data_IF_897797617718
#
_entry.id   IF_897797617718
#
_cell.length_a   1.000
_cell.length_b   1.000
_cell.length_c   1.000
_cell.angle_alpha   90.00
_cell.angle_beta   90.00
_cell.angle_gamma   90.00
#
_symmetry.space_group_name_H-M   'P 1'
#
loop_
_entity.id
_entity.type
_entity.pdbx_description
1 polymer ?
#
# COMPACT_ATOMS: atom_id res chain seq x y z
N UNK A 1 -25.51 27.34 52.78
CA UNK A 1 -24.48 27.33 52.12
C UNK A 1 -23.95 26.17 51.72
N UNK A 2 -23.67 25.41 52.47
CA UNK A 2 -22.85 23.93 52.62
C UNK A 2 -23.77 23.40 51.81
N UNK A 3 -24.78 22.95 51.63
CA UNK A 3 -25.85 21.95 50.81
C UNK A 3 -25.29 22.32 49.12
N UNK A 4 -26.04 23.61 48.82
CA UNK A 4 -25.20 24.02 47.30
C UNK A 4 -24.19 23.92 46.81
N UNK A 5 -22.81 23.93 47.80
CA UNK A 5 -21.62 23.72 47.50
C UNK A 5 -21.64 21.82 47.21
N UNK A 6 -22.51 21.73 48.06
CA UNK A 6 -22.44 19.30 47.98
C UNK A 6 -23.16 19.44 46.43
N UNK A 7 -23.95 20.10 46.10
CA UNK A 7 -25.03 19.67 45.10
C UNK A 7 -23.72 19.95 43.83
N UNK A 8 -23.29 21.23 43.87
CA UNK A 8 -22.11 21.32 42.65
C UNK A 8 -21.33 20.60 42.39
N UNK A 9 -20.34 19.89 43.91
CA UNK A 9 -19.62 18.83 43.51
C UNK A 9 -20.26 17.42 42.74
N UNK A 10 -21.44 17.11 43.49
CA UNK A 10 -22.02 15.94 42.99
C UNK A 10 -22.60 15.91 40.87
N UNK A 11 -23.03 17.34 41.01
CA UNK A 11 -23.20 17.64 39.46
C UNK A 11 -21.68 17.44 38.80
N UNK A 12 -20.57 18.03 39.17
CA UNK A 12 -19.29 18.12 38.65
C UNK A 12 -18.86 16.73 38.71
N UNK A 13 -18.88 15.98 39.24
CA UNK A 13 -18.67 14.59 39.62
C UNK A 13 -19.37 13.72 39.04
N UNK A 14 -20.94 13.81 38.48
CA UNK A 14 -21.64 13.18 37.82
C UNK A 14 -21.15 13.53 36.04
N UNK A 15 -20.49 14.88 35.49
CA UNK A 15 -20.25 14.96 34.45
C UNK A 15 -18.94 14.58 34.54
N UNK A 16 -18.50 14.56 35.39
CA UNK A 16 -16.79 13.77 35.00
C UNK A 16 -17.07 12.18 34.91
N UNK A 17 -18.20 11.82 35.34
CA UNK A 17 -18.23 10.40 35.12
C UNK A 17 -19.16 9.94 34.19
N UNK A 18 -19.81 10.77 33.28
CA UNK A 18 -20.41 10.89 31.89
C UNK A 18 -19.21 10.94 30.59
N UNK A 19 -18.11 11.88 30.83
CA UNK A 19 -16.96 12.11 30.28
C UNK A 19 -16.34 10.64 30.27
N UNK A 20 -15.58 10.24 31.60
CA UNK A 20 -15.21 8.57 31.65
C UNK A 20 -15.63 7.78 30.69
N UNK A 21 -17.05 7.83 30.80
CA UNK A 21 -17.83 6.66 30.74
C UNK A 21 -17.39 6.52 29.05
N UNK A 22 -17.71 7.93 28.26
CA UNK A 22 -17.49 7.77 27.01
C UNK A 22 -16.65 7.88 26.34
N UNK A 23 -15.31 7.73 26.80
CA UNK A 23 -14.29 7.71 26.49
C UNK A 23 -13.57 6.02 25.89
N UNK A 24 -14.66 5.14 25.97
CA UNK A 24 -14.74 3.47 25.98
C UNK A 24 -13.87 3.23 24.45
N UNK A 25 -15.01 4.20 23.71
CA UNK A 25 -14.81 3.66 22.17
C UNK A 25 -13.73 4.23 21.07
N UNK A 26 -12.81 4.45 21.30
CA UNK A 26 -11.63 4.40 19.98
C UNK A 26 -10.61 3.06 19.51
N UNK A 27 -12.17 2.44 18.70
CA UNK A 27 -11.61 1.40 17.62
C UNK A 27 -10.74 2.26 16.30
N UNK A 28 -9.49 2.07 16.67
CA UNK A 28 -8.54 2.39 15.15
C UNK A 28 -9.13 1.08 14.75
N UNK A 29 -9.71 1.10 13.23
CA UNK A 29 -9.89 0.05 12.56
C UNK A 29 -8.83 -0.31 11.05
N UNK A 30 -8.53 -1.63 11.72
CA UNK A 30 -7.33 -2.11 10.59
C UNK A 30 -8.52 -2.87 9.48
N UNK A 31 -9.04 -2.01 8.46
CA UNK A 31 -9.76 -2.05 7.34
C UNK A 31 -9.96 -3.79 6.39
N UNK A 32 -8.68 -4.36 6.75
CA UNK A 32 -8.99 -5.72 6.28
C UNK A 32 -7.33 -5.97 6.87
N UNK A 33 -7.81 -7.24 7.82
CA UNK A 33 -5.97 -7.47 8.14
C UNK A 33 -5.65 -8.50 7.25
N UNK A 34 -4.23 -8.52 7.27
CA UNK A 34 -3.29 -9.37 6.88
C UNK A 34 -3.35 -10.99 7.43
N UNK A 35 -3.69 -11.94 6.29
CA UNK A 35 -3.25 -13.25 6.84
C UNK A 35 -2.11 -13.43 6.47
N UNK A 36 -1.69 -14.22 6.99
CA UNK A 36 0.36 -14.83 7.08
C UNK A 36 -0.08 -15.61 5.88
N UNK A 37 0.64 -15.55 4.82
CA UNK A 37 0.67 -16.17 3.14
C UNK A 37 1.77 -17.44 3.17
N UNK A 38 2.29 -17.52 4.13
CA UNK A 38 3.58 -18.43 4.39
C UNK A 38 3.53 -18.87 5.94
N UNK A 39 3.75 -20.01 6.53
CA UNK A 39 3.66 -20.06 8.39
C UNK A 39 4.20 -21.21 8.28
N UNK A 40 5.52 -21.38 7.60
CA UNK A 40 5.95 -22.93 8.25
C UNK A 40 7.56 -22.53 9.06
N UNK A 41 8.33 -23.44 9.41
CA UNK A 41 9.48 -23.36 9.49
C UNK A 41 10.39 -23.70 8.58
N UNK A 42 11.34 -22.53 8.33
CA UNK A 42 12.31 -23.52 6.97
C UNK A 42 13.78 -22.70 7.26
N UNK A 43 14.83 -23.34 7.13
CA UNK A 43 16.23 -22.87 6.76
C UNK A 43 16.66 -21.87 5.66
N UNK A 44 16.62 -20.83 5.69
CA UNK A 44 17.00 -20.09 4.40
C UNK A 44 16.80 -18.29 4.64
N UNK A 45 17.18 -17.62 3.87
CA UNK A 45 16.97 -16.13 3.68
C UNK A 45 15.79 -16.00 2.81
N UNK A 46 15.40 -14.46 3.59
CA UNK A 46 14.31 -13.89 2.44
C UNK A 46 14.76 -12.75 1.85
N UNK A 47 14.20 -11.95 0.58
CA UNK A 47 15.13 -11.12 0.06
C UNK A 47 13.72 -10.34 -0.77
N UNK A 48 13.79 -8.78 -1.00
CA UNK A 48 12.64 -8.13 -1.21
C UNK A 48 13.74 -7.27 -2.19
N UNK A 49 13.22 -6.88 -3.29
CA UNK A 49 13.34 -5.99 -4.15
C UNK A 49 12.06 -5.04 -4.54
N UNK A 50 11.88 -4.30 -4.94
CA UNK A 50 11.02 -2.77 -4.95
C UNK A 50 11.37 -1.43 -5.81
N UNK A 51 10.01 -1.04 -6.65
CA UNK A 51 10.29 -0.07 -7.28
C UNK A 51 9.31 0.87 -7.21
N UNK A 52 9.11 1.98 -7.80
CA UNK A 52 8.16 3.05 -7.24
C UNK A 52 7.44 3.16 -8.59
N UNK A 53 5.81 3.14 -8.47
CA UNK A 53 5.24 3.55 -9.76
C UNK A 53 4.82 4.91 -9.98
N UNK A 54 4.96 5.47 -8.86
CA UNK A 54 5.03 7.11 -8.14
C UNK A 54 5.73 7.90 -7.99
N UNK A 55 6.10 8.72 -8.39
CA UNK A 55 7.48 9.35 -8.17
C UNK A 55 7.86 10.92 -8.21
N UNK A 56 8.95 11.57 -7.84
CA UNK A 56 9.09 12.90 -8.52
C UNK A 56 9.23 13.30 -10.02
N UNK A 57 9.82 12.52 -10.27
CA UNK A 57 10.40 12.21 -11.78
C UNK A 57 9.95 11.06 -12.97
N UNK A 58 9.54 11.17 -13.82
CA UNK A 58 9.22 9.56 -14.59
C UNK A 58 10.21 8.70 -14.69
N UNK A 59 11.58 9.05 -14.79
CA UNK A 59 12.80 8.49 -14.88
C UNK A 59 13.45 8.31 -13.98
N UNK A 60 13.96 9.63 -13.09
CA UNK A 60 14.48 9.28 -11.61
C UNK A 60 14.51 9.15 -10.67
N UNK A 61 15.16 8.52 -10.09
CA UNK A 61 15.26 8.40 -8.61
C UNK A 61 14.93 9.02 -7.41
N UNK A 62 13.63 9.37 -6.63
CA UNK A 62 13.41 10.00 -5.86
C UNK A 62 14.66 9.60 -4.81
N UNK A 63 15.55 10.53 -4.28
CA UNK A 63 16.50 10.36 -3.47
C UNK A 63 16.76 11.37 -2.12
N UNK A 64 15.37 11.85 -1.73
CA UNK A 64 14.79 12.85 -0.78
C UNK A 64 14.46 11.74 0.42
N UNK A 65 13.58 12.65 1.81
CA UNK A 65 13.79 12.11 3.18
C UNK A 65 11.83 12.08 2.89
N UNK A 66 10.85 12.82 1.92
CA UNK A 66 10.19 13.25 2.20
C UNK A 66 8.65 12.37 1.65
N UNK A 67 7.77 12.04 2.30
CA UNK A 67 6.94 10.71 1.82
C UNK A 67 6.19 11.43 0.32
N UNK A 68 5.23 10.08 0.29
CA UNK A 68 4.52 10.05 -0.80
C UNK A 68 3.23 11.14 -0.31
N UNK A 69 2.90 11.30 0.62
CA UNK A 69 2.05 11.83 1.13
C UNK A 69 2.43 13.63 1.33
N UNK A 70 3.51 14.04 1.22
CA UNK A 70 4.46 14.90 1.36
C UNK A 70 3.88 15.55 -0.25
N UNK A 71 3.57 15.24 -0.55
CA UNK A 71 3.47 16.00 -2.16
C UNK A 71 2.14 15.52 -3.14
N UNK A 72 1.90 17.03 -3.62
CA UNK A 72 0.43 17.08 -4.27
C UNK A 72 1.10 17.11 -5.94
N UNK A 73 2.27 17.05 -6.62
CA UNK A 73 2.64 16.83 -7.68
C UNK A 73 3.42 15.57 -7.83
N UNK A 74 3.34 14.40 -7.36
CA UNK A 74 3.61 13.28 -7.73
C UNK A 74 3.13 13.07 -9.58
N UNK A 75 4.42 12.35 -10.20
CA UNK A 75 3.96 11.47 -11.61
C UNK A 75 4.10 10.38 -11.49
N UNK A 76 4.03 9.94 -12.85
CA UNK A 76 4.15 8.38 -13.12
C UNK A 76 5.11 8.11 -13.33
N UNK A 77 5.75 7.23 -12.86
CA UNK A 77 7.48 6.36 -13.83
C UNK A 77 6.91 5.78 -14.43
N UNK A 78 7.88 6.36 -15.78
CA UNK A 78 7.66 6.01 -16.99
C UNK A 78 9.33 5.48 -17.25
N UNK A 79 9.78 4.37 -18.04
CA UNK A 79 11.50 4.18 -17.67
C UNK A 79 11.59 3.69 -19.31
N UNK A 80 10.43 3.38 -19.92
CA UNK A 80 10.45 2.22 -21.39
C UNK A 80 9.53 3.28 -22.24
N UNK A 81 8.60 3.96 -22.07
CA UNK A 81 8.47 4.99 -23.38
C UNK A 81 7.08 3.79 -23.97
N UNK A 82 7.12 2.76 -23.41
CA UNK A 82 6.39 2.20 -24.30
C UNK A 82 4.62 2.31 -23.96
N UNK A 83 4.39 2.27 -25.30
CA UNK A 83 3.01 2.90 -25.76
C UNK A 83 1.63 2.09 -25.38
N UNK A 84 2.08 0.97 -24.90
CA UNK A 84 1.43 -0.73 -24.46
C UNK A 84 1.24 0.02 -22.75
N UNK A 85 1.80 0.10 -22.36
CA UNK A 85 2.47 0.42 -20.83
C UNK A 85 1.36 2.14 -20.35
N UNK A 86 0.71 1.84 -19.08
CA UNK A 86 0.24 3.60 -18.71
C UNK A 86 1.51 4.46 -18.26
N UNK A 87 2.35 3.21 -16.76
CA UNK A 87 3.65 3.79 -16.04
C UNK A 87 4.42 2.39 -16.18
N UNK A 88 5.77 2.27 -15.91
CA UNK A 88 6.61 1.50 -16.33
C UNK A 88 7.92 1.20 -14.94
N UNK A 89 8.24 0.97 -14.56
CA UNK A 89 9.73 0.64 -13.40
C UNK A 89 10.18 -0.59 -13.44
N UNK A 90 11.23 -0.62 -12.73
CA UNK A 90 12.10 -1.83 -13.01
C UNK A 90 12.94 -1.87 -11.34
N UNK A 91 13.18 -2.86 -11.09
CA UNK A 91 14.14 -3.58 -10.02
C UNK A 91 15.15 -4.62 -10.36
N UNK A 92 16.54 -4.55 -9.65
CA UNK A 92 17.20 -5.00 -10.10
C UNK A 92 17.36 -6.29 -8.76
N UNK A 93 17.35 -7.64 -8.85
CA UNK A 93 17.66 -8.47 -7.78
C UNK A 93 18.70 -8.86 -7.85
N UNK A 94 20.08 -8.76 -7.32
CA UNK A 94 21.44 -9.33 -7.07
C UNK A 94 21.52 -10.08 -6.35
N UNK A 95 21.98 -11.68 -7.00
CA UNK A 95 22.26 -12.57 -6.24
C UNK A 95 22.58 -12.12 -4.59
N UNK A 96 22.23 -12.87 -3.72
CA UNK A 96 22.46 -12.77 -2.26
C UNK A 96 23.86 -13.18 -1.73
N UNK A 97 23.82 -14.66 -2.87
CA UNK A 97 24.97 -15.80 -2.48
C UNK A 97 25.54 -15.52 -3.70
N UNK A 98 26.79 -14.71 -3.92
CA UNK A 98 26.93 -14.41 -5.36
C UNK A 98 28.30 -15.76 -5.42
N UNK A 99 28.92 -16.21 -4.42
CA UNK A 99 29.44 -17.35 -3.92
C UNK A 99 28.90 -19.03 -4.43
N UNK A 100 27.75 -18.80 -4.49
CA UNK A 100 26.86 -20.49 -4.96
C UNK A 100 25.92 -20.12 -6.23
N UNK A 101 26.74 -21.28 -6.71
CA UNK A 101 26.67 -21.40 -8.67
C UNK A 101 24.82 -21.62 -8.99
N UNK A 102 23.56 -22.06 -7.66
CA UNK A 102 22.69 -21.74 -8.14
C UNK A 102 21.48 -21.98 -6.41
N UNK A 103 21.10 -20.94 -6.77
CA UNK A 103 19.90 -20.70 -5.31
C UNK A 103 18.97 -21.43 -6.06
N UNK A 104 17.90 -21.68 -4.64
CA UNK A 104 16.48 -22.71 -4.53
C UNK A 104 15.65 -21.31 -4.07
N UNK A 105 14.70 -21.06 -4.77
CA UNK A 105 13.62 -20.14 -4.61
C UNK A 105 12.58 -20.89 -4.03
N UNK A 106 12.29 -21.38 -2.79
CA UNK A 106 10.71 -21.60 -2.12
C UNK A 106 9.73 -20.76 -2.59
N UNK A 107 9.86 -20.14 -1.85
CA UNK A 107 8.94 -18.98 -3.09
C UNK A 107 9.04 -17.53 -2.87
N UNK A 108 8.16 -17.12 -4.12
CA UNK A 108 8.43 -15.76 -4.58
C UNK A 108 7.04 -15.25 -4.47
N UNK A 109 6.79 -13.80 -4.04
CA UNK A 109 5.48 -13.05 -4.19
C UNK A 109 5.72 -11.59 -4.62
N UNK A 110 4.66 -11.10 -5.81
CA UNK A 110 4.39 -9.78 -6.20
C UNK A 110 3.51 -9.46 -5.90
N UNK A 111 4.37 -8.15 -5.53
CA UNK A 111 2.88 -6.92 -4.12
C UNK A 111 3.23 -6.02 -5.02
N UNK A 112 1.73 -5.06 -5.28
CA UNK A 112 1.62 -4.21 -6.12
C UNK A 112 0.24 -2.99 -5.31
N UNK A 113 0.87 -1.61 -5.56
CA UNK A 113 -0.52 -0.83 -5.05
C UNK A 113 -0.91 -0.35 -6.49
N UNK A 114 -2.16 0.12 -6.91
CA UNK A 114 -3.11 0.62 -8.35
C UNK A 114 -2.92 1.74 -7.83
N UNK A 115 -2.61 3.39 -8.55
CA UNK A 115 -3.14 3.96 -8.22
C UNK A 115 -4.84 4.73 -8.51
N UNK A 116 -5.90 3.63 -8.05
CA UNK A 116 -7.06 3.07 -8.48
C UNK A 116 -8.12 4.73 -7.91
N UNK A 117 -7.41 5.69 -8.25
CA UNK A 117 -8.54 6.90 -7.89
C UNK A 117 -9.91 6.85 -9.29
N UNK A 118 -10.94 7.06 -8.98
CA UNK A 118 -12.10 7.43 -9.78
C UNK A 118 -11.91 8.58 -9.99
N UNK A 119 -12.67 8.89 -11.54
CA UNK A 119 -13.24 10.28 -12.04
C UNK A 119 -13.86 11.19 -11.55
N UNK A 120 -13.74 12.17 -11.88
CA UNK A 120 -15.06 12.95 -11.33
C UNK A 120 -16.37 12.29 -11.70
N UNK A 121 -16.44 11.91 -12.43
CA UNK A 121 -17.27 10.98 -12.92
C UNK A 121 -17.73 8.89 -13.18
N UNK A 122 -17.12 8.96 -12.03
CA UNK A 122 -17.03 7.75 -11.78
C UNK A 122 -16.49 6.93 -12.71
N UNK A 123 -15.58 7.00 -13.50
CA UNK A 123 -15.10 6.51 -14.45
C UNK A 123 -13.78 6.34 -13.98
N UNK A 124 -12.90 5.26 -14.57
CA UNK A 124 -11.60 4.54 -14.82
C UNK A 124 -11.05 5.45 -15.20
N UNK A 125 -9.33 6.01 -14.06
CA UNK A 125 -8.40 6.91 -14.48
C UNK A 125 -7.71 6.42 -15.58
N UNK A 126 -7.74 5.11 -16.18
CA UNK A 126 -7.20 4.74 -17.24
C UNK A 126 -7.99 3.94 -17.94
N UNK A 127 -8.10 3.82 -19.44
CA UNK A 127 -8.97 2.99 -20.50
C UNK A 127 -8.24 1.88 -20.68
N UNK A 128 -9.01 1.04 -20.53
CA UNK A 128 -8.22 -0.88 -20.53
C UNK A 128 -7.56 -0.96 -19.72
N UNK A 129 -7.66 -1.11 -18.46
CA UNK A 129 -6.78 -0.67 -17.25
C UNK A 129 -7.52 -1.79 -15.86
N UNK A 130 -6.87 -2.48 -15.33
CA UNK A 130 -7.92 -3.51 -14.60
C UNK A 130 -6.50 -3.02 -13.57
N UNK A 131 -6.92 -2.79 -11.80
CA UNK A 131 -5.99 -2.81 -11.04
C UNK A 131 -5.88 -3.83 -10.01
N UNK A 132 -5.90 -5.12 -10.57
CA UNK A 132 -5.49 -6.21 -9.96
C UNK A 132 -4.73 -6.87 -11.20
N UNK A 133 -4.05 -6.03 -12.59
CA UNK A 133 -3.61 -6.79 -13.20
C UNK A 133 -2.42 -5.71 -13.71
N UNK A 134 -1.16 -6.66 -13.57
CA UNK A 134 0.32 -5.93 -14.02
C UNK A 134 1.09 -6.51 -14.82
N UNK A 135 1.90 -5.49 -16.13
CA UNK A 135 2.41 -6.11 -17.01
C UNK A 135 3.98 -6.45 -16.48
N UNK A 136 4.49 -7.51 -16.64
CA UNK A 136 5.98 -8.33 -15.75
C UNK A 136 6.88 -8.56 -17.03
N UNK A 137 8.07 -8.20 -16.77
CA UNK A 137 8.84 -8.51 -17.99
C UNK A 137 10.38 -8.90 -17.18
N UNK A 138 10.64 -9.98 -17.23
CA UNK A 138 11.35 -10.46 -16.62
C UNK A 138 12.95 -10.67 -17.67
N UNK A 139 13.99 -10.39 -16.46
CA UNK A 139 15.52 -10.71 -17.37
C UNK A 139 15.27 -11.87 -18.34
N UNK A 140 16.06 -11.02 -19.62
CA UNK A 140 15.79 -11.59 -21.02
C UNK A 140 14.60 -11.76 -21.41
N UNK A 141 13.62 -10.80 -21.18
CA UNK A 141 12.80 -11.56 -22.15
C UNK A 141 12.51 -10.01 -23.07
N UNK A 142 11.83 -10.16 -24.11
CA UNK A 142 11.24 -8.85 -24.29
C UNK A 142 10.16 -8.12 -24.88
N UNK A 143 9.44 -9.02 -23.89
CA UNK A 143 7.56 -8.65 -24.28
C UNK A 143 7.28 -9.05 -22.72
N UNK A 144 6.31 -7.80 -22.57
CA UNK A 144 5.77 -8.01 -21.12
C UNK A 144 4.59 -9.36 -21.07
N UNK A 145 4.43 -9.90 -20.04
CA UNK A 145 3.52 -10.33 -19.77
C UNK A 145 2.39 -10.02 -18.73
N UNK A 146 0.66 -9.97 -18.92
CA UNK A 146 0.02 -9.69 -18.09
C UNK A 146 0.21 -10.66 -17.15
N UNK A 147 0.38 -10.67 -15.68
CA UNK A 147 -0.08 -11.22 -14.42
C UNK A 147 -1.45 -10.59 -13.95
N UNK A 148 -2.24 -11.52 -13.47
CA UNK A 148 -3.47 -11.01 -12.64
C UNK A 148 -3.36 -11.60 -11.12
N UNK A 149 -3.44 -10.83 -10.51
CA UNK A 149 -3.64 -10.67 -8.36
C UNK A 149 -4.78 -12.06 -8.60
N UNK A 150 -3.78 -13.10 -7.76
CA UNK A 150 -4.63 -14.31 -7.13
C UNK A 150 -5.43 -13.46 -6.11
N UNK A 151 -4.97 -12.35 -5.27
CA UNK A 151 -5.61 -11.51 -4.06
C UNK A 151 -5.77 -10.14 -4.58
N UNK A 152 -6.80 -9.54 -3.92
CA UNK A 152 -7.01 -8.34 -3.78
C UNK A 152 -7.32 -7.92 -2.31
N UNK A 153 -5.37 -7.68 -1.71
CA UNK A 153 -5.83 -7.26 -0.42
C UNK A 153 -6.89 -6.42 0.23
N UNK A 154 -6.96 -4.74 -0.52
CA UNK A 154 -7.78 -3.52 -0.36
C UNK A 154 -7.78 -2.68 -1.64
N UNK A 155 -8.71 -2.84 -1.83
CA UNK A 155 -9.47 -1.60 -2.69
C UNK A 155 -10.03 -0.71 -2.06
N UNK A 156 -9.57 0.55 -2.13
CA UNK A 156 -10.27 1.63 -1.63
C UNK A 156 -11.61 2.40 -2.03
N UNK A 157 -11.58 1.91 -3.94
CA UNK A 157 -12.89 2.41 -4.07
C UNK A 157 -13.75 1.72 -3.62
N UNK A 158 -14.00 0.78 -3.62
CA UNK A 158 -15.31 -0.36 -3.33
C UNK A 158 -16.05 0.39 -1.96
N UNK A 159 -14.82 0.93 -1.25
CA UNK A 159 -15.80 1.40 0.03
C UNK A 159 -15.41 2.87 0.15
N UNK A 160 -15.76 3.15 -0.83
CA UNK A 160 -16.35 5.17 -1.16
C UNK A 160 -17.09 5.34 -0.20
N UNK A 161 -17.04 6.03 0.83
CA UNK A 161 -17.84 6.60 1.64
C UNK A 161 -18.36 8.05 0.83
N UNK A 162 -19.27 7.85 0.25
CA UNK A 162 -20.30 9.59 -0.56
C UNK A 162 -20.54 10.58 0.47
#
# INVERSE_FOLDING_TARGET
MKTAINHIYKKSLFVFMLLACSSFYMNAQVMNSFTPRLNETMQGDFTTIANNVLSRHAVNPYTGEAGNHDFTNNVYVDIDNDATTFNSSSANLTNPEPNIDCLNIYKAYLYWAAADREQSDGSDNQPNWNYNDVKLRLPGETNYTTVTADEVLFRGRDTHFV
#
